data_IF_448525662367
#
_entry.id   IF_448525662367
#
_cell.length_a   1.000
_cell.length_b   1.000
_cell.length_c   1.000
_cell.angle_alpha   90.00
_cell.angle_beta   90.00
_cell.angle_gamma   90.00
#
_symmetry.space_group_name_H-M   'P 1'
#
loop_
_entity.id
_entity.type
_entity.pdbx_description
1 polymer ?
#
# COMPACT_ATOMS: atom_id res chain seq x y z
N UNK A 1 -20.72 -5.83 1.59
CA UNK A 1 -19.14 -5.50 2.03
C UNK A 1 -18.68 -5.78 0.70
N UNK A 2 -17.77 -5.11 0.27
CA UNK A 2 -16.95 -5.65 -1.01
C UNK A 2 -15.48 -5.21 -0.20
N UNK A 3 -14.89 -6.86 -0.68
CA UNK A 3 -13.61 -6.53 -0.07
C UNK A 3 -12.59 -6.77 -0.93
N UNK A 4 -11.13 -5.93 -0.68
CA UNK A 4 -10.37 -5.46 -2.02
C UNK A 4 -8.81 -6.32 -1.25
N UNK A 5 -8.61 -7.66 -1.86
CA UNK A 5 -6.73 -8.28 -1.26
C UNK A 5 -6.47 -7.47 -1.42
N UNK A 6 -4.65 -7.01 -0.99
CA UNK A 6 -3.71 -6.52 -1.32
C UNK A 6 -2.60 -7.47 -0.82
N UNK A 7 -2.03 -7.40 -1.65
CA UNK A 7 -0.29 -8.24 -1.54
C UNK A 7 0.36 -7.42 -1.12
N UNK A 8 0.73 -7.65 0.11
CA UNK A 8 2.29 -6.93 0.66
C UNK A 8 2.61 -6.85 2.36
N UNK A 9 3.25 -7.51 2.30
CA UNK A 9 3.53 -8.10 3.93
C UNK A 9 4.91 -7.02 4.03
N UNK A 10 4.78 -6.30 4.55
CA UNK A 10 5.68 -5.60 5.86
C UNK A 10 5.91 -4.10 4.68
N UNK A 11 6.17 -4.12 3.80
CA UNK A 11 6.99 -3.55 2.95
C UNK A 11 6.33 -1.57 3.15
N UNK A 12 4.94 -1.83 2.53
CA UNK A 12 4.07 -0.37 2.39
C UNK A 12 3.26 -0.19 3.61
N UNK A 13 3.54 0.02 4.69
CA UNK A 13 2.99 0.49 5.41
C UNK A 13 3.02 2.18 5.39
N UNK A 14 2.46 2.89 4.31
CA UNK A 14 2.41 3.98 3.98
C UNK A 14 1.32 4.96 4.79
N UNK A 15 1.96 5.30 5.95
CA UNK A 15 1.00 6.31 6.98
C UNK A 15 0.84 7.68 6.22
N UNK A 16 -0.27 8.22 6.60
CA UNK A 16 -0.14 9.90 6.30
C UNK A 16 0.99 10.48 7.17
N UNK A 17 1.69 11.50 6.45
CA UNK A 17 3.03 12.44 7.21
C UNK A 17 2.81 12.95 8.22
N UNK A 18 2.30 12.73 9.28
CA UNK A 18 1.77 13.40 10.31
C UNK A 18 1.26 11.99 11.23
N UNK A 19 1.67 10.97 10.52
CA UNK A 19 0.81 10.07 11.53
C UNK A 19 2.38 9.59 12.38
N UNK A 20 1.44 8.87 13.63
CA UNK A 20 2.53 8.50 14.38
C UNK A 20 3.44 7.16 14.45
N UNK A 21 4.52 6.91 14.21
CA UNK A 21 5.96 6.46 13.73
C UNK A 21 6.76 6.00 14.84
N UNK A 22 7.26 4.98 14.98
CA UNK A 22 8.54 4.86 15.68
C UNK A 22 9.93 4.67 14.78
N UNK A 23 9.63 5.02 13.68
CA UNK A 23 10.29 3.85 13.13
C UNK A 23 12.03 4.55 12.29
N UNK A 24 11.74 5.93 12.83
CA UNK A 24 12.95 6.93 13.07
C UNK A 24 13.32 7.99 13.76
N UNK A 25 12.33 7.79 15.08
CA UNK A 25 12.60 8.95 16.15
C UNK A 25 13.86 8.90 16.60
N UNK A 26 14.27 9.93 16.97
CA UNK A 26 15.53 10.14 17.83
C UNK A 26 15.70 9.67 18.74
N UNK A 27 16.88 9.34 19.56
CA UNK A 27 16.88 8.75 21.19
C UNK A 27 16.86 9.82 22.24
N UNK A 28 17.41 11.31 21.77
CA UNK A 28 17.04 12.50 22.85
C UNK A 28 16.59 13.40 21.67
N UNK A 29 16.66 14.67 22.74
CA UNK A 29 16.46 15.80 21.91
C UNK A 29 17.53 16.27 20.98
N UNK A 30 17.39 17.37 20.24
CA UNK A 30 18.37 17.60 19.83
C UNK A 30 19.40 18.83 19.95
N UNK A 31 20.30 19.02 20.54
CA UNK A 31 21.13 20.22 20.93
C UNK A 31 20.94 21.27 20.24
N UNK A 32 20.71 21.21 18.76
CA UNK A 32 20.67 22.49 17.81
C UNK A 32 19.18 23.45 18.13
N UNK A 33 19.81 24.67 18.18
CA UNK A 33 18.45 25.54 18.40
C UNK A 33 17.40 25.29 17.15
N UNK A 34 18.12 25.03 16.17
CA UNK A 34 16.51 24.42 14.76
C UNK A 34 15.31 23.51 15.52
N UNK A 35 14.28 23.24 15.08
CA UNK A 35 13.58 22.24 14.95
C UNK A 35 13.30 20.75 14.95
N UNK A 36 13.64 20.03 15.49
CA UNK A 36 13.84 18.64 15.10
C UNK A 36 12.69 17.67 15.11
N UNK A 37 12.24 16.97 13.96
CA UNK A 37 11.96 15.69 13.95
C UNK A 37 10.71 16.58 12.90
N UNK A 38 10.50 17.09 12.44
CA UNK A 38 9.52 17.43 11.81
C UNK A 38 8.87 16.71 10.52
N UNK A 39 7.63 16.12 10.30
CA UNK A 39 7.43 15.58 9.45
C UNK A 39 7.18 16.78 8.40
N UNK A 40 7.57 16.59 7.11
CA UNK A 40 7.44 17.61 5.92
C UNK A 40 6.13 17.12 5.14
N UNK A 41 5.18 17.56 4.73
CA UNK A 41 3.70 17.54 4.06
C UNK A 41 3.62 18.60 2.78
N UNK A 42 4.08 17.89 1.44
CA UNK A 42 3.45 18.90 0.28
C UNK A 42 2.43 20.25 0.81
N UNK A 43 2.96 21.38 0.52
CA UNK A 43 1.58 22.37 0.44
C UNK A 43 0.77 22.01 -0.42
N UNK A 44 -0.67 22.10 -0.09
CA UNK A 44 -1.73 22.41 -1.07
C UNK A 44 -2.35 23.70 -1.12
N UNK A 45 -2.83 24.29 -2.61
CA UNK A 45 -3.82 25.74 -2.70
C UNK A 45 -4.96 24.81 -2.14
N UNK A 46 -6.02 25.84 -1.66
CA UNK A 46 -7.42 25.59 -1.70
C UNK A 46 -8.25 24.76 -2.82
N UNK A 47 -7.96 24.86 -3.76
CA UNK A 47 -8.11 23.83 -4.60
C UNK A 47 -7.72 22.24 -4.58
N UNK A 48 -7.06 21.93 -3.50
CA UNK A 48 -6.04 20.63 -3.00
C UNK A 48 -4.98 20.59 -4.22
N UNK A 49 -4.58 21.20 -4.60
CA UNK A 49 -3.74 21.05 -5.76
C UNK A 49 -2.15 21.22 -5.35
N UNK A 50 -1.33 21.00 -5.45
CA UNK A 50 0.50 20.66 -5.49
C UNK A 50 0.79 22.03 -5.31
N UNK A 51 1.29 22.61 -4.48
CA UNK A 51 2.06 23.85 -4.46
C UNK A 51 3.36 23.65 -4.99
N UNK A 52 3.83 24.80 -6.19
CA UNK A 52 5.60 24.55 -6.25
C UNK A 52 5.96 26.01 -6.14
N UNK A 53 7.42 25.84 -6.24
CA UNK A 53 7.94 27.14 -5.90
C UNK A 53 8.80 27.63 -7.46
N UNK A 54 8.97 28.86 -7.60
CA UNK A 54 9.35 29.81 -9.09
C UNK A 54 10.26 28.39 -9.87
N UNK A 55 10.81 28.17 -9.27
CA UNK A 55 11.62 26.71 -10.03
C UNK A 55 10.87 25.62 -10.41
N UNK A 56 9.89 25.04 -9.67
CA UNK A 56 9.23 23.99 -10.17
C UNK A 56 9.29 22.93 -9.21
N UNK A 57 9.90 23.13 -7.89
CA UNK A 57 9.79 22.47 -6.85
C UNK A 57 8.81 22.27 -6.19
N UNK A 58 8.49 21.14 -5.62
CA UNK A 58 7.19 20.98 -4.39
C UNK A 58 7.33 22.12 -2.84
N UNK A 59 6.77 23.07 -3.21
CA UNK A 59 6.59 23.80 -1.46
C UNK A 59 6.41 22.48 -0.42
N UNK A 60 7.07 22.63 0.49
CA UNK A 60 6.81 21.60 1.57
C UNK A 60 6.54 22.33 3.19
N UNK A 61 4.99 22.40 4.03
CA UNK A 61 4.95 22.89 5.07
C UNK A 61 5.49 21.48 5.96
N UNK A 62 6.19 21.82 6.90
CA UNK A 62 6.67 21.36 8.40
C UNK A 62 5.66 21.24 9.79
N UNK A 63 5.23 19.54 9.52
CA UNK A 63 3.86 19.56 10.79
C UNK A 63 4.04 19.24 11.70
N UNK A 64 3.55 18.68 12.97
CA UNK A 64 3.82 18.06 14.11
C UNK A 64 3.86 16.48 13.97
N UNK A 65 3.93 16.19 14.27
CA UNK A 65 3.64 14.18 14.71
C UNK A 65 2.77 14.61 15.75
N UNK A 66 1.22 13.47 14.98
CA UNK A 66 0.35 13.84 16.11
C UNK A 66 -0.10 12.51 16.79
N UNK A 67 -0.90 12.32 17.95
CA UNK A 67 -1.84 10.88 18.05
C UNK A 67 -1.50 9.88 18.73
N UNK A 68 0.07 10.47 19.71
CA UNK A 68 0.01 9.76 20.50
C UNK A 68 -0.55 9.79 21.77
N UNK A 69 -0.56 8.59 22.01
CA UNK A 69 -1.65 8.77 23.32
C UNK A 69 -0.98 7.37 24.64
N UNK A 70 -1.83 7.53 25.59
CA UNK A 70 -1.14 6.67 26.92
C UNK A 70 -2.25 5.89 27.10
N UNK A 71 -1.95 4.33 27.62
CA UNK A 71 -2.74 3.51 27.82
C UNK A 71 -4.14 3.78 28.61
N UNK A 72 -4.18 4.93 29.48
CA UNK A 72 -5.87 5.47 29.61
C UNK A 72 -6.19 6.56 29.00
N UNK A 73 -5.91 6.60 27.69
CA UNK A 73 -6.26 7.27 26.49
C UNK A 73 -5.84 8.93 26.53
N UNK A 74 -5.35 9.30 27.50
CA UNK A 74 -4.85 10.86 27.66
C UNK A 74 -3.76 11.25 26.10
N UNK A 75 -4.02 12.04 26.19
CA UNK A 75 -3.00 12.43 24.74
C UNK A 75 -1.54 12.65 25.06
N UNK A 76 -0.34 12.80 24.63
CA UNK A 76 0.82 11.96 24.99
C UNK A 76 1.30 13.26 24.07
N UNK A 77 2.12 14.68 24.45
CA UNK A 77 2.74 15.50 23.48
C UNK A 77 4.16 15.13 23.25
N UNK A 78 3.95 14.89 22.31
CA UNK A 78 5.78 14.14 21.53
C UNK A 78 6.70 15.77 21.68
N UNK A 79 6.37 16.86 21.32
CA UNK A 79 6.64 18.00 21.96
C UNK A 79 6.83 18.83 23.01
N UNK A 80 7.76 19.44 22.95
CA UNK A 80 8.09 20.09 24.28
C UNK A 80 7.02 21.73 24.06
N UNK A 81 6.49 22.09 25.11
CA UNK A 81 5.40 23.22 25.02
C UNK A 81 6.17 24.38 24.66
N UNK A 82 5.55 24.98 23.80
CA UNK A 82 6.21 26.67 23.10
C UNK A 82 6.58 27.49 24.41
N UNK A 83 5.46 27.39 25.50
CA UNK A 83 5.71 27.89 26.65
C UNK A 83 7.21 27.70 27.66
N UNK A 84 7.35 26.60 26.90
CA UNK A 84 9.11 26.05 28.14
C UNK A 84 10.30 26.72 27.92
N UNK A 85 10.87 27.22 28.68
CA UNK A 85 11.99 28.15 28.79
C UNK A 85 13.02 27.50 27.86
N UNK A 86 13.21 26.35 27.85
CA UNK A 86 14.43 25.44 27.16
C UNK A 86 13.45 24.90 26.22
N UNK A 87 14.35 24.97 25.25
CA UNK A 87 14.31 23.54 23.93
C UNK A 87 12.46 23.77 23.79
N UNK A 88 11.71 24.71 23.61
CA UNK A 88 10.34 24.79 23.32
C UNK A 88 10.08 24.27 21.86
N UNK A 89 8.91 23.78 21.77
CA UNK A 89 8.92 22.90 19.83
C UNK A 89 9.68 21.93 19.80
N UNK A 90 10.45 21.35 20.65
CA UNK A 90 11.21 20.33 19.95
C UNK A 90 10.51 19.15 20.46
N UNK A 91 10.90 18.12 19.81
CA UNK A 91 10.49 16.58 19.70
C UNK A 91 11.82 16.26 21.13
N UNK A 92 10.81 15.38 22.18
CA UNK A 92 11.64 15.26 23.35
C UNK A 92 12.28 14.27 23.39
N UNK A 93 12.19 13.33 22.40
CA UNK A 93 13.02 11.88 22.24
C UNK A 93 12.44 10.89 22.56
N UNK A 94 12.99 9.60 22.26
CA UNK A 94 12.40 8.28 22.56
C UNK A 94 12.86 8.12 24.31
N UNK A 95 13.92 8.42 24.81
CA UNK A 95 14.72 8.35 26.41
C UNK A 95 13.13 8.81 26.89
N UNK A 96 12.44 10.35 26.94
CA UNK A 96 11.62 10.84 27.63
C UNK A 96 10.58 10.54 27.22
N UNK A 97 10.00 10.10 25.79
CA UNK A 97 8.56 9.37 26.09
C UNK A 97 8.14 7.93 26.58
N UNK A 98 9.34 7.13 26.51
CA UNK A 98 9.38 5.81 27.57
C UNK A 98 8.91 6.12 29.33
N UNK A 99 9.65 7.13 29.46
CA UNK A 99 9.85 7.41 30.95
C UNK A 99 8.80 7.93 31.31
N UNK A 100 7.92 8.88 30.60
CA UNK A 100 6.79 9.62 30.67
C UNK A 100 5.27 7.86 30.96
N UNK A 101 6.05 7.10 30.05
CA UNK A 101 5.31 5.57 30.18
C UNK A 101 5.44 4.58 30.84
N UNK A 102 6.09 4.98 32.03
CA UNK A 102 6.54 4.35 32.58
C UNK A 102 7.25 3.23 32.51
N UNK A 103 8.13 2.90 31.63
CA UNK A 103 8.81 1.82 31.23
C UNK A 103 10.46 2.08 31.92
N UNK A 104 10.55 1.34 32.64
CA UNK A 104 11.69 1.35 33.58
C UNK A 104 13.23 0.24 32.66
N UNK A 105 14.12 0.67 32.79
CA UNK A 105 15.39 0.22 31.87
C UNK A 105 16.00 0.60 30.84
N UNK A 106 15.54 1.86 30.51
CA UNK A 106 16.19 2.51 29.36
C UNK A 106 17.33 2.97 29.16
N UNK A 107 18.43 2.98 30.03
CA UNK A 107 19.68 4.24 30.52
C UNK A 107 20.40 2.15 29.41
N UNK A 108 20.18 0.92 29.71
CA UNK A 108 21.12 -0.35 29.00
C UNK A 108 20.52 -0.61 28.19
N UNK A 109 19.74 0.17 27.01
CA UNK A 109 18.61 -0.47 25.93
C UNK A 109 19.53 0.69 25.00
N UNK A 110 20.02 -0.07 23.40
CA UNK A 110 20.38 0.40 22.51
C UNK A 110 18.96 1.38 21.55
N UNK A 111 19.07 2.35 20.91
CA UNK A 111 18.76 3.39 20.40
C UNK A 111 17.62 2.06 19.17
N UNK A 112 18.34 1.68 18.57
CA UNK A 112 17.88 0.41 17.89
C UNK A 112 18.76 -0.18 17.06
N UNK A 113 17.70 -1.71 17.71
CA UNK A 113 18.89 -2.37 16.65
C UNK A 113 18.95 -2.56 15.19
N UNK A 114 20.26 -2.93 14.69
CA UNK A 114 21.28 -3.40 12.93
C UNK A 114 19.93 -3.34 12.02
N UNK A 115 19.85 -1.78 11.55
CA UNK A 115 18.63 -1.99 10.49
C UNK A 115 17.17 -2.12 11.06
N UNK A 116 16.78 -2.42 12.29
CA UNK A 116 16.01 -2.96 12.41
C UNK A 116 14.92 -4.29 12.12
N UNK A 117 16.10 -4.78 11.74
CA UNK A 117 15.56 -6.29 10.82
C UNK A 117 15.50 -7.36 12.21
N UNK A 118 16.32 -7.26 13.05
CA UNK A 118 16.63 -8.34 14.31
C UNK A 118 15.23 -8.03 15.07
N UNK A 119 14.05 -8.88 15.15
CA UNK A 119 13.19 -8.61 15.84
C UNK A 119 13.36 -10.12 16.35
N UNK A 120 14.33 -11.04 17.24
CA UNK A 120 13.47 -12.13 17.88
C UNK A 120 12.31 -12.10 18.26
N UNK A 121 11.29 -13.31 17.45
CA UNK A 121 9.99 -13.07 18.37
C UNK A 121 9.38 -13.06 19.37
N UNK A 122 10.51 -13.52 19.94
CA UNK A 122 10.50 -13.51 21.61
C UNK A 122 10.81 -12.51 22.07
N UNK A 123 11.44 -11.48 22.17
CA UNK A 123 11.92 -9.97 22.86
C UNK A 123 11.12 -9.11 21.74
N UNK A 124 10.29 -8.67 22.46
CA UNK A 124 8.68 -7.40 22.20
C UNK A 124 9.69 -5.88 22.76
N UNK A 125 11.15 -6.33 23.51
CA UNK A 125 11.53 -4.77 23.93
C UNK A 125 13.36 -4.68 23.61
N UNK A 126 13.75 -5.47 22.69
CA UNK A 126 15.23 -5.45 22.47
C UNK A 126 15.83 -4.17 22.49
N UNK A 127 15.38 -2.83 21.56
CA UNK A 127 15.68 -1.73 21.26
C UNK A 127 14.58 -0.53 22.10
N UNK A 128 15.00 0.81 22.10
CA UNK A 128 13.66 1.33 22.69
C UNK A 128 13.08 1.51 21.55
N UNK A 129 13.32 2.03 20.33
CA UNK A 129 12.68 2.29 18.76
C UNK A 129 11.33 0.84 19.24
N UNK A 130 11.71 0.03 19.19
CA UNK A 130 10.83 -1.94 19.41
C UNK A 130 10.22 -1.39 20.29
N UNK A 131 10.39 -1.12 21.80
CA UNK A 131 9.54 -0.76 23.00
C UNK A 131 8.70 0.14 22.30
N UNK A 132 8.96 1.28 21.76
CA UNK A 132 7.53 2.15 21.00
C UNK A 132 7.00 1.67 19.98
N UNK A 133 7.32 0.84 19.12
CA UNK A 133 6.77 0.40 18.25
C UNK A 133 5.96 -0.57 18.45
N UNK A 134 5.90 -1.46 19.61
CA UNK A 134 5.08 -2.13 20.17
C UNK A 134 3.60 -1.63 20.80
N UNK A 135 3.89 -0.35 21.02
CA UNK A 135 2.87 -0.04 21.77
C UNK A 135 1.69 -0.04 21.37
N UNK A 136 0.54 0.01 22.18
CA UNK A 136 -0.89 0.09 21.14
C UNK A 136 -1.56 0.86 20.43
N UNK A 137 -0.81 2.44 20.72
CA UNK A 137 -0.97 3.75 19.72
C UNK A 137 -0.13 3.72 18.73
N UNK A 138 0.97 3.06 18.62
CA UNK A 138 1.68 3.22 17.60
C UNK A 138 1.33 1.94 16.96
N UNK A 139 1.26 0.95 17.18
CA UNK A 139 0.87 -0.67 16.41
C UNK A 139 -0.40 -0.25 15.57
N UNK A 140 -1.87 0.33 16.43
CA UNK A 140 -3.13 0.76 15.90
C UNK A 140 -2.83 1.61 14.55
N UNK A 141 -1.94 2.45 14.32
CA UNK A 141 -2.14 3.64 13.33
C UNK A 141 -2.22 3.19 12.16
N UNK A 142 -2.88 3.78 11.16
CA UNK A 142 -3.73 2.72 9.94
C UNK A 142 -2.59 3.29 8.97
N UNK A 143 -2.75 2.96 8.20
CA UNK A 143 -2.13 3.60 6.57
C UNK A 143 -3.15 3.72 6.14
N UNK A 144 -2.34 4.95 4.98
CA UNK A 144 -3.17 5.35 3.85
C UNK A 144 -4.48 4.89 3.16
N UNK A 145 -3.82 3.42 2.78
CA UNK A 145 -4.84 2.52 2.13
C UNK A 145 -6.09 2.00 3.30
N UNK A 146 -5.59 1.70 4.24
CA UNK A 146 -7.21 1.36 5.09
C UNK A 146 -7.80 2.60 5.35
N UNK A 147 -7.13 3.56 5.54
CA UNK A 147 -7.72 4.65 5.29
C UNK A 147 -8.63 5.18 4.11
N UNK A 148 -8.16 5.20 2.96
CA UNK A 148 -9.51 5.25 1.49
C UNK A 148 -9.89 3.85 1.17
N UNK A 149 -9.84 2.60 1.79
CA UNK A 149 -10.79 1.57 1.50
C UNK A 149 -12.01 2.02 2.89
N UNK A 150 -11.01 2.16 4.02
CA UNK A 150 -12.76 2.74 4.64
C UNK A 150 -13.70 3.71 4.15
N UNK A 151 -13.24 4.98 3.61
CA UNK A 151 -13.88 5.83 2.99
C UNK A 151 -14.91 5.34 1.77
N UNK A 152 -14.58 4.07 1.21
CA UNK A 152 -15.09 3.58 0.13
C UNK A 152 -16.20 2.32 0.80
N UNK A 153 -16.01 2.09 1.94
CA UNK A 153 -16.66 1.15 2.51
C UNK A 153 -16.28 -0.23 2.63
N UNK A 154 -14.58 -0.67 1.97
CA UNK A 154 -14.27 -1.63 1.18
C UNK A 154 -13.30 -2.03 2.77
N UNK A 155 -13.68 -3.47 3.11
CA UNK A 155 -12.16 -4.13 3.70
C UNK A 155 -11.41 -4.46 3.32
N UNK A 156 -10.03 -4.65 3.98
CA UNK A 156 -8.72 -4.64 2.99
C UNK A 156 -7.81 -5.83 4.44
N UNK A 157 -7.97 -6.75 3.41
CA UNK A 157 -6.98 -7.92 3.63
C UNK A 157 -5.46 -7.63 3.51
N UNK A 158 -4.69 -8.02 4.60
CA UNK A 158 -3.15 -8.20 4.25
C UNK A 158 -3.12 -9.39 4.29
N UNK A 159 -2.85 -10.01 3.46
CA UNK A 159 -2.30 -11.23 3.31
C UNK A 159 -0.65 -11.31 3.70
N UNK A 160 -0.63 -12.83 3.93
CA UNK A 160 1.04 -13.57 4.17
C UNK A 160 1.69 -13.28 2.34
N UNK A 161 3.13 -12.87 2.92
CA UNK A 161 3.72 -13.04 1.84
C UNK A 161 4.33 -14.77 1.19
N UNK A 162 3.72 -15.60 1.02
CA UNK A 162 3.60 -16.84 1.05
C UNK A 162 2.61 -16.72 -0.14
N UNK A 163 3.34 -17.36 -1.31
CA UNK A 163 3.22 -16.97 -2.60
C UNK A 163 1.96 -17.68 -2.71
N UNK A 164 1.67 -18.99 -2.07
CA UNK A 164 0.67 -19.70 -2.30
C UNK A 164 -0.45 -19.35 -1.75
N UNK A 165 -0.81 -18.18 -1.26
CA UNK A 165 -1.93 -17.41 -1.20
C UNK A 165 -2.62 -16.07 -1.50
N UNK A 166 -1.36 -16.40 -2.77
CA UNK A 166 -2.01 -15.19 -3.37
C UNK A 166 -2.81 -15.44 -4.82
N UNK A 167 -4.30 -14.33 -4.63
CA UNK A 167 -5.13 -15.24 -5.83
C UNK A 167 -4.47 -15.32 -7.12
N UNK A 168 -3.58 -14.59 -7.66
CA UNK A 168 -3.04 -14.89 -9.02
C UNK A 168 -2.30 -15.99 -8.93
N UNK A 169 -2.01 -16.88 -7.64
CA UNK A 169 -1.15 -18.29 -7.78
C UNK A 169 -1.93 -18.84 -7.53
N UNK A 170 -3.22 -18.75 -7.32
CA UNK A 170 -4.40 -20.06 -7.34
C UNK A 170 -5.38 -20.29 -8.45
N UNK A 171 -4.43 -19.17 -9.60
CA UNK A 171 -5.20 -19.70 -10.81
C UNK A 171 -3.98 -20.51 -11.46
N UNK A 172 -4.39 -22.02 -12.16
CA UNK A 172 -3.82 -22.45 -12.99
C UNK A 172 -3.09 -21.86 -14.26
N UNK A 173 -1.52 -21.65 -14.55
CA UNK A 173 -1.51 -20.83 -15.32
C UNK A 173 -1.80 -21.14 -16.41
N UNK A 174 -2.14 -22.62 -16.71
CA UNK A 174 -3.17 -23.00 -18.32
C UNK A 174 -4.46 -22.55 -18.61
N UNK A 175 -5.58 -22.03 -17.26
CA UNK A 175 -6.27 -21.56 -16.94
C UNK A 175 -6.09 -19.69 -17.68
N UNK A 176 -4.89 -19.19 -17.09
CA UNK A 176 -4.59 -18.14 -17.52
C UNK A 176 -4.33 -17.98 -18.67
N UNK A 177 -3.57 -18.58 -19.78
CA UNK A 177 -2.97 -18.93 -21.21
C UNK A 177 -4.07 -19.06 -21.95
N UNK A 178 -5.17 -20.43 -20.99
CA UNK A 178 -6.44 -20.13 -22.20
C UNK A 178 -7.72 -19.18 -22.29
N UNK A 179 -7.39 -18.02 -21.48
CA UNK A 179 -8.30 -17.33 -21.32
C UNK A 179 -7.46 -16.42 -22.23
N UNK A 180 -6.20 -15.33 -22.19
CA UNK A 180 -5.68 -14.36 -22.83
C UNK A 180 -5.33 -15.35 -24.38
N UNK A 181 -5.39 -16.41 -24.59
CA UNK A 181 -5.60 -17.15 -26.30
C UNK A 181 -6.83 -16.49 -26.53
N UNK A 182 -7.65 -16.82 -25.77
CA UNK A 182 -9.17 -16.87 -25.78
C UNK A 182 -9.42 -15.19 -26.51
N UNK A 183 -9.45 -14.50 -25.83
CA UNK A 183 -9.01 -13.31 -25.77
C UNK A 183 -8.23 -12.77 -27.13
N UNK A 184 -7.31 -12.96 -27.06
CA UNK A 184 -6.58 -12.60 -27.98
C UNK A 184 -7.31 -13.01 -29.69
N UNK A 185 -8.01 -14.41 -30.02
CA UNK A 185 -8.59 -14.32 -30.63
C UNK A 185 -9.86 -13.52 -31.37
N UNK A 186 -10.03 -13.23 -30.44
CA UNK A 186 -12.06 -12.31 -30.56
C UNK A 186 -11.02 -10.99 -31.00
N UNK A 187 -10.03 -10.21 -30.25
CA UNK A 187 -9.14 -9.04 -30.58
C UNK A 187 -8.74 -9.62 -31.71
N UNK A 188 -8.23 -9.92 -32.51
CA UNK A 188 -8.01 -10.43 -33.52
C UNK A 188 -8.53 -10.55 -34.58
N UNK A 189 -9.74 -11.21 -34.36
CA UNK A 189 -11.08 -11.24 -35.31
C UNK A 189 -11.94 -9.79 -35.61
N UNK A 190 -11.65 -9.28 -34.46
CA UNK A 190 -12.72 -7.65 -34.51
C UNK A 190 -11.14 -6.58 -35.31
N UNK A 191 -9.65 -6.98 -35.23
CA UNK A 191 -9.33 -6.23 -36.01
C UNK A 191 -9.27 -6.61 -37.77
N UNK A 192 -9.81 -7.61 -38.05
CA UNK A 192 -10.33 -8.23 -39.01
C UNK A 192 -11.63 -7.89 -39.74
N UNK A 193 -12.40 -7.18 -38.73
CA UNK A 193 -13.50 -6.24 -38.84
C UNK A 193 -14.58 -7.67 -38.77
N UNK A 194 -14.55 -9.10 -37.96
CA UNK A 194 -15.21 -9.57 -38.39
C UNK A 194 -16.65 -9.59 -36.68
N UNK A 195 -17.69 -9.75 -36.81
CA UNK A 195 -18.76 -9.56 -35.91
C UNK A 195 -18.58 -10.45 -34.41
N UNK A 196 -19.01 -10.43 -33.47
CA UNK A 196 -19.38 -10.84 -32.31
C UNK A 196 -19.21 -12.47 -32.57
N UNK A 197 -20.93 -13.07 -33.30
CA UNK A 197 -21.13 -13.95 -33.60
C UNK A 197 -20.05 -14.59 -34.58
N UNK A 198 -19.28 -13.99 -35.52
CA UNK A 198 -18.21 -14.17 -36.09
C UNK A 198 -16.92 -14.80 -35.26
N UNK A 199 -16.71 -13.69 -34.80
CA UNK A 199 -15.58 -14.15 -33.69
C UNK A 199 -15.58 -15.19 -32.84
N UNK A 200 -16.77 -15.88 -32.26
CA UNK A 200 -17.08 -16.44 -31.28
C UNK A 200 -16.98 -17.92 -31.80
N UNK A 201 -17.35 -17.87 -33.07
CA UNK A 201 -17.01 -18.92 -33.74
C UNK A 201 -15.35 -19.20 -34.13
N UNK A 202 -14.96 -18.33 -34.39
CA UNK A 202 -13.57 -18.49 -34.98
C UNK A 202 -12.80 -19.10 -33.71
N UNK A 203 -12.94 -18.59 -32.42
CA UNK A 203 -12.66 -18.96 -31.49
C UNK A 203 -12.60 -19.99 -30.87
N UNK A 204 -13.74 -20.50 -31.37
CA UNK A 204 -13.99 -22.03 -31.16
C UNK A 204 -13.46 -23.10 -31.81
N UNK A 205 -13.36 -22.89 -33.76
CA UNK A 205 -13.01 -23.49 -34.84
C UNK A 205 -11.12 -23.65 -34.43
N UNK A 206 -10.77 -22.77 -33.72
CA UNK A 206 -9.27 -22.21 -33.54
C UNK A 206 -8.57 -22.29 -32.38
N UNK A 207 -9.27 -23.49 -31.92
CA UNK A 207 -9.04 -23.38 -30.17
C UNK A 207 -7.38 -23.58 -29.56
N UNK A 208 -7.12 -24.69 -30.82
CA UNK A 208 -5.66 -25.24 -30.52
C UNK A 208 -4.80 -24.14 -31.29
N UNK A 209 -5.04 -23.20 -32.18
CA UNK A 209 -4.51 -22.08 -32.70
C UNK A 209 -4.26 -20.87 -31.76
N UNK A 210 -2.96 -20.21 -31.96
CA UNK A 210 -2.26 -19.22 -31.11
C UNK A 210 -3.03 -17.93 -31.95
N UNK A 211 -3.09 -18.02 -33.32
CA UNK A 211 -3.87 -16.78 -34.06
C UNK A 211 -4.25 -17.57 -35.64
N UNK A 212 -6.00 -17.24 -35.79
CA UNK A 212 -6.66 -17.58 -37.06
C UNK A 212 -5.43 -17.89 -38.11
N UNK A 213 -5.54 -18.58 -38.98
CA UNK A 213 -5.12 -17.76 -40.67
C UNK A 213 -5.67 -16.83 -41.17
N UNK A 214 -4.83 -15.54 -41.39
CA UNK A 214 -5.19 -14.55 -42.63
C UNK A 214 -6.19 -14.72 -43.59
N UNK A 215 -5.47 -15.39 -44.38
CA UNK A 215 -6.87 -15.56 -45.25
C UNK A 215 -7.87 -16.03 -45.11
N UNK A 216 -8.36 -16.91 -44.26
CA UNK A 216 -9.88 -17.39 -43.74
C UNK A 216 -10.46 -15.80 -42.88
N UNK A 217 -9.58 -15.32 -41.94
CA UNK A 217 -10.23 -14.15 -41.57
C UNK A 217 -10.73 -13.16 -42.85
N UNK A 218 -10.47 -12.86 -44.06
CA UNK A 218 -10.64 -12.48 -45.11
C UNK A 218 -11.42 -12.49 -45.64
N UNK A 219 -11.87 -14.16 -46.28
CA UNK A 219 -12.99 -15.29 -46.46
C UNK A 219 -14.26 -15.07 -45.56
N UNK A 220 -14.26 -14.94 -44.62
CA UNK A 220 -15.20 -14.72 -43.25
C UNK A 220 -15.94 -13.42 -43.53
N UNK A 221 -14.94 -12.44 -43.64
CA UNK A 221 -15.29 -10.98 -43.62
C UNK A 221 -16.07 -10.45 -45.32
N UNK A 222 -15.52 -10.90 -46.27
CA UNK A 222 -16.39 -10.97 -47.59
C UNK A 222 -16.99 -11.78 -47.55
N UNK A 223 -17.50 -13.18 -47.25
CA UNK A 223 -18.48 -13.54 -47.61
C UNK A 223 -19.76 -13.39 -47.02
N UNK A 224 -19.64 -12.72 -45.50
CA UNK A 224 -20.51 -12.01 -44.70
C UNK A 224 -21.32 -13.96 -44.04
N UNK A 225 -20.78 -14.70 -43.93
CA UNK A 225 -21.02 -15.83 -43.49
C UNK A 225 -21.27 -16.10 -41.98
N UNK A 226 -22.56 -15.88 -41.08
CA UNK A 226 -23.09 -16.47 -40.24
C UNK A 226 -23.20 -17.94 -40.41
N UNK A 227 -21.63 -18.55 -40.57
CA UNK A 227 -21.89 -19.97 -39.99
C UNK A 227 -22.64 -20.04 -38.35
N UNK A 228 -23.95 -20.73 -38.48
CA UNK A 228 -24.86 -20.95 -37.36
C UNK A 228 -24.38 -22.25 -36.57
N UNK A 229 -23.60 -21.85 -35.45
CA UNK A 229 -23.29 -23.38 -34.50
C UNK A 229 -23.92 -23.77 -34.61
N UNK A 230 -23.61 -25.13 -34.83
CA UNK A 230 -24.37 -26.20 -34.69
C UNK A 230 -24.82 -26.76 -33.48
N UNK A 231 -26.44 -26.71 -33.15
CA UNK A 231 -26.85 -26.85 -31.90
C UNK A 231 -26.98 -28.47 -32.02
N UNK A 232 -26.44 -29.18 -31.49
CA UNK A 232 -25.58 -30.54 -30.75
C UNK A 232 -24.91 -30.21 -30.51
N UNK A 233 -24.74 -30.23 -29.10
CA UNK A 233 -24.71 -30.53 -27.40
C UNK A 233 -25.62 -30.92 -27.01
N UNK A 234 -25.88 -32.56 -26.91
CA UNK A 234 -26.95 -33.29 -26.47
C UNK A 234 -26.99 -33.17 -24.60
N UNK A 235 -27.67 -33.48 -23.82
CA UNK A 235 -27.63 -33.74 -22.51
C UNK A 235 -26.61 -34.47 -22.22
#
# INVERSE_FOLDING_TARGET
>A
MSSSTYDNVTTHRKCSAGALSARAMPKKKSKNPDPNFPAPVNMRNDDGSLMYDDHGKLLKENIHITGARFADGTVQDLYIHPRATKHAGKFKGMEILLDERRKKELKQKNTECKGFKRADPHLKSCCMRRMLFNQPDFAAVKSCLEDTCAEHNCAVLFLPNDCELNPIEMVPLESMRRLVLRAHRFADAYRHGLSGSQGAWVARKYKGHRVPPAEFLQEMRATGIEREGNRNAGL
#
